data_IF_807579652293
#
_entry.id   IF_807579652293
#
_cell.length_a   1.000
_cell.length_b   1.000
_cell.length_c   1.000
_cell.angle_alpha   90.00
_cell.angle_beta   90.00
_cell.angle_gamma   90.00
#
_symmetry.space_group_name_H-M   'P 1'
#
loop_
_entity.id
_entity.type
_entity.pdbx_description
1 polymer ?
#
# COMPACT_ATOMS: atom_id res chain seq x y z
N UNK A 1 -30.72 -13.49 -11.94
CA UNK A 1 -30.13 -12.10 -10.95
C UNK A 1 -30.36 -11.23 -11.83
N UNK A 2 -31.37 -11.13 -12.30
CA UNK A 2 -31.26 -9.43 -13.41
C UNK A 2 -30.77 -8.13 -12.52
N UNK A 3 -29.49 -7.49 -13.20
CA UNK A 3 -28.86 -6.70 -12.50
C UNK A 3 -29.92 -5.35 -13.19
N UNK A 4 -30.32 -4.79 -12.01
CA UNK A 4 -31.21 -3.44 -12.45
C UNK A 4 -30.26 -2.25 -12.86
N UNK A 5 -30.61 -2.19 -14.12
CA UNK A 5 -30.08 -0.24 -14.81
C UNK A 5 -30.52 0.49 -13.58
N UNK A 6 -29.20 0.95 -12.96
CA UNK A 6 -29.70 2.04 -12.08
C UNK A 6 -29.77 3.49 -12.97
N UNK A 7 -30.64 3.49 -13.48
CA UNK A 7 -30.94 4.83 -14.21
C UNK A 7 -31.25 6.42 -13.33
N UNK A 8 -30.77 6.91 -13.04
CA UNK A 8 -30.23 8.32 -11.86
C UNK A 8 -31.24 8.99 -12.32
N UNK A 9 -31.68 9.92 -11.32
CA UNK A 9 -32.56 11.24 -11.72
C UNK A 9 -32.00 12.34 -11.92
N UNK A 10 -31.87 12.51 -13.96
CA UNK A 10 -32.00 13.78 -14.56
C UNK A 10 -32.23 13.40 -16.30
N UNK A 11 -32.75 14.20 -16.40
CA UNK A 11 -33.34 13.79 -17.99
C UNK A 11 -32.46 13.36 -18.91
N UNK A 12 -32.12 12.87 -19.86
CA UNK A 12 -31.61 11.70 -20.95
C UNK A 12 -30.88 12.75 -21.68
N UNK A 13 -29.00 12.94 -21.54
CA UNK A 13 -28.65 13.18 -22.20
C UNK A 13 -28.69 12.94 -23.81
N UNK A 14 -28.74 13.79 -24.68
CA UNK A 14 -29.15 13.03 -25.55
C UNK A 14 -27.98 13.50 -26.80
N UNK A 15 -27.47 14.59 -26.14
CA UNK A 15 -25.99 15.11 -27.36
C UNK A 15 -24.95 15.12 -26.39
N UNK A 16 -23.79 15.52 -27.19
CA UNK A 16 -22.25 15.69 -26.30
C UNK A 16 -22.44 17.40 -25.59
N UNK A 17 -23.09 18.07 -26.53
CA UNK A 17 -22.77 19.13 -26.10
C UNK A 17 -23.46 19.59 -24.31
N UNK A 18 -24.74 18.54 -24.89
CA UNK A 18 -25.60 18.53 -23.20
C UNK A 18 -24.86 17.74 -22.08
N UNK A 19 -24.33 16.78 -22.34
CA UNK A 19 -23.23 15.61 -21.68
C UNK A 19 -22.09 16.96 -21.06
N UNK A 20 -21.65 17.74 -22.11
CA UNK A 20 -20.78 18.44 -22.07
C UNK A 20 -21.22 19.70 -20.71
N UNK A 21 -22.21 20.27 -21.13
CA UNK A 21 -22.86 21.59 -20.45
C UNK A 21 -22.96 20.89 -19.11
N UNK A 22 -23.88 19.63 -18.83
CA UNK A 22 -24.07 18.84 -17.66
C UNK A 22 -22.67 18.52 -16.78
N UNK A 23 -21.33 18.29 -17.51
CA UNK A 23 -20.23 17.37 -16.68
C UNK A 23 -18.81 18.86 -16.54
N UNK A 24 -19.00 19.61 -17.29
CA UNK A 24 -18.34 20.57 -17.14
C UNK A 24 -18.29 21.42 -15.47
N UNK A 25 -18.75 21.78 -14.76
CA UNK A 25 -18.79 21.96 -13.41
C UNK A 25 -18.16 20.82 -12.63
N UNK A 26 -18.75 19.63 -12.92
CA UNK A 26 -18.08 18.40 -12.45
C UNK A 26 -16.65 18.49 -12.83
N UNK A 27 -16.23 18.12 -13.92
CA UNK A 27 -15.17 17.93 -14.35
C UNK A 27 -13.66 19.30 -13.67
N UNK A 28 -14.33 20.10 -13.71
CA UNK A 28 -13.43 21.52 -12.62
C UNK A 28 -13.58 21.00 -10.96
N UNK A 29 -14.85 20.68 -10.53
CA UNK A 29 -14.68 20.27 -8.98
C UNK A 29 -13.87 18.96 -8.73
N UNK A 30 -13.91 18.07 -9.12
CA UNK A 30 -13.03 16.66 -9.18
C UNK A 30 -11.38 17.52 -9.77
N UNK A 31 -10.94 17.81 -10.73
CA UNK A 31 -9.81 18.66 -10.97
C UNK A 31 -9.09 18.90 -9.66
N UNK A 32 -10.03 20.43 -9.15
CA UNK A 32 -9.72 21.16 -8.26
C UNK A 32 -9.44 20.53 -6.35
N UNK A 33 -10.70 19.58 -6.53
CA UNK A 33 -10.68 18.99 -5.16
C UNK A 33 -9.31 17.89 -5.05
N UNK A 34 -8.76 16.83 -5.96
CA UNK A 34 -7.46 16.22 -5.59
C UNK A 34 -6.20 16.68 -6.31
N UNK A 35 -6.75 18.20 -6.97
CA UNK A 35 -5.53 19.59 -7.44
C UNK A 35 -4.78 18.81 -8.35
N UNK A 36 -3.40 19.28 -8.89
CA UNK A 36 -2.95 19.70 -10.21
C UNK A 36 -2.38 18.37 -10.32
N UNK A 37 -2.16 17.37 -9.88
CA UNK A 37 -2.13 15.59 -10.36
C UNK A 37 -3.25 14.96 -10.63
N UNK A 38 -4.31 15.25 -10.82
CA UNK A 38 -5.43 14.56 -11.28
C UNK A 38 -6.10 15.36 -12.83
N UNK A 39 -6.08 14.84 -13.62
CA UNK A 39 -6.59 15.36 -15.27
C UNK A 39 -8.39 14.38 -14.96
N UNK A 40 -8.88 15.48 -15.62
CA UNK A 40 -10.34 15.01 -16.10
C UNK A 40 -10.66 15.31 -17.64
N UNK A 41 -10.81 14.15 -18.48
CA UNK A 41 -11.29 14.23 -19.65
C UNK A 41 -12.37 13.76 -20.18
N UNK A 42 -13.18 14.89 -21.17
CA UNK A 42 -14.54 14.30 -21.96
C UNK A 42 -13.89 13.88 -22.88
N UNK A 43 -14.34 12.95 -23.51
CA UNK A 43 -14.29 12.29 -24.82
C UNK A 43 -15.55 12.46 -25.80
N UNK A 44 -15.47 13.59 -27.09
CA UNK A 44 -16.55 13.61 -28.12
C UNK A 44 -16.70 12.10 -28.61
N UNK A 45 -17.38 10.94 -28.12
CA UNK A 45 -17.66 9.98 -29.48
C UNK A 45 -19.09 9.78 -30.31
N UNK A 46 -19.76 10.90 -30.60
CA UNK A 46 -21.11 11.07 -31.02
C UNK A 46 -20.95 10.40 -32.20
N UNK A 47 -19.80 10.57 -33.07
CA UNK A 47 -19.87 10.95 -34.41
C UNK A 47 -20.11 9.33 -34.86
N UNK A 48 -20.63 8.93 -35.97
CA UNK A 48 -20.83 7.36 -36.47
C UNK A 48 -19.59 7.11 -36.68
N UNK A 49 -18.77 7.28 -37.37
CA UNK A 49 -17.28 7.41 -37.55
C UNK A 49 -16.42 8.38 -36.84
N UNK A 50 -16.65 7.35 -35.28
CA UNK A 50 -15.00 8.23 -34.44
C UNK A 50 -13.93 8.16 -34.76
N UNK A 51 -12.93 9.30 -35.16
CA UNK A 51 -11.77 9.90 -35.41
C UNK A 51 -11.19 10.05 -33.84
N UNK A 52 -10.46 8.43 -33.59
CA UNK A 52 -10.02 8.31 -32.73
C UNK A 52 -8.53 9.12 -31.96
N UNK A 53 -8.06 10.34 -33.10
CA UNK A 53 -7.46 11.06 -33.23
C UNK A 53 -7.66 12.17 -32.51
N UNK A 54 -8.98 12.51 -32.39
CA UNK A 54 -9.40 13.84 -32.74
C UNK A 54 -10.64 13.95 -31.32
N UNK A 55 -10.71 12.81 -30.44
CA UNK A 55 -11.67 12.95 -29.33
C UNK A 55 -11.96 13.87 -28.01
N UNK A 56 -10.94 14.28 -28.06
CA UNK A 56 -10.87 15.12 -26.76
C UNK A 56 -11.76 16.55 -26.98
N UNK A 57 -12.78 16.92 -26.32
CA UNK A 57 -13.72 17.79 -26.04
C UNK A 57 -13.40 18.69 -25.19
N UNK A 58 -12.92 18.39 -24.01
CA UNK A 58 -12.48 19.21 -22.89
C UNK A 58 -11.66 18.70 -21.87
N UNK A 59 -11.20 19.06 -21.25
CA UNK A 59 -9.86 18.46 -20.60
C UNK A 59 -9.26 19.42 -19.31
N UNK A 60 -9.39 19.24 -17.97
CA UNK A 60 -8.59 19.64 -17.15
C UNK A 60 -7.47 19.21 -16.73
N UNK A 61 -6.36 20.19 -16.61
CA UNK A 61 -5.22 19.36 -15.60
C UNK A 61 -4.01 18.99 -16.66
N UNK A 62 -4.16 19.16 -17.99
CA UNK A 62 -3.34 18.44 -19.28
C UNK A 62 -1.93 18.03 -18.81
N UNK A 63 -1.58 18.50 -18.25
CA UNK A 63 -0.50 18.51 -17.81
C UNK A 63 0.16 17.17 -17.45
N UNK A 64 -0.86 16.66 -16.68
CA UNK A 64 -0.68 14.59 -16.63
C UNK A 64 -0.27 14.39 -17.55
N UNK A 65 -1.07 14.47 -18.53
CA UNK A 65 -0.35 13.37 -20.13
C UNK A 65 0.16 14.15 -20.87
N UNK A 66 -0.23 15.70 -20.83
CA UNK A 66 0.38 16.41 -21.83
C UNK A 66 -0.54 16.35 -23.31
N UNK A 67 -1.94 15.95 -23.21
CA UNK A 67 -2.87 15.89 -23.88
C UNK A 67 -3.54 17.22 -24.06
N UNK A 68 -3.89 17.85 -25.48
CA UNK A 68 -4.99 19.26 -25.14
C UNK A 68 -6.37 18.65 -25.84
N UNK A 69 -6.74 19.76 -26.07
CA UNK A 69 -8.74 19.50 -26.80
C UNK A 69 -8.06 19.29 -28.32
N UNK A 70 -9.02 18.69 -28.82
CA UNK A 70 -8.66 17.74 -30.56
C UNK A 70 -7.77 17.05 -30.43
N UNK A 71 -7.01 16.42 -29.01
CA UNK A 71 -6.13 14.82 -28.93
C UNK A 71 -6.24 13.93 -28.98
N UNK A 72 -5.94 12.58 -29.22
CA UNK A 72 -6.12 11.23 -29.44
C UNK A 72 -6.99 10.74 -27.97
N UNK A 73 -7.82 9.51 -28.18
CA UNK A 73 -8.13 8.46 -27.89
C UNK A 73 -6.90 7.87 -26.95
N UNK A 74 -7.46 6.93 -26.35
CA UNK A 74 -6.43 6.02 -26.17
C UNK A 74 -6.53 4.33 -26.53
N UNK A 75 -6.19 3.16 -26.24
CA UNK A 75 -6.30 2.31 -26.93
C UNK A 75 -7.84 1.56 -26.30
N UNK A 76 -8.15 2.42 -25.02
CA UNK A 76 -9.63 1.93 -25.01
C UNK A 76 -10.80 1.97 -25.64
N UNK A 77 -10.21 3.26 -26.56
CA UNK A 77 -11.49 4.21 -27.59
C UNK A 77 -11.49 2.90 -28.92
N UNK A 78 -10.46 2.00 -29.30
CA UNK A 78 -10.65 0.97 -29.86
C UNK A 78 -11.69 -0.60 -29.42
N UNK A 79 -11.56 -0.59 -28.60
CA UNK A 79 -12.58 -1.60 -27.64
C UNK A 79 -13.91 -0.97 -28.15
N UNK A 80 -14.10 0.74 -27.82
CA UNK A 80 -15.39 0.83 -28.12
C UNK A 80 -15.67 1.25 -29.71
N UNK A 81 -15.13 1.04 -30.96
CA UNK A 81 -15.28 0.81 -32.35
C UNK A 81 -15.19 -0.30 -32.59
N UNK A 82 -14.93 -1.89 -31.69
CA UNK A 82 -14.99 -2.92 -31.57
C UNK A 82 -16.53 -3.35 -31.13
N UNK A 83 -17.19 -3.02 -30.51
CA UNK A 83 -18.24 -3.84 -29.83
C UNK A 83 -18.97 -2.30 -29.10
N UNK A 84 -19.58 -1.17 -29.48
CA UNK A 84 -20.01 -0.34 -28.75
C UNK A 84 -21.56 -0.84 -28.00
N UNK A 85 -21.79 -2.17 -28.18
CA UNK A 85 -23.04 -2.53 -27.09
C UNK A 85 -22.27 -3.00 -25.83
N UNK A 86 -21.19 -3.71 -25.90
CA UNK A 86 -20.79 -3.86 -24.54
C UNK A 86 -20.49 -2.90 -23.57
N UNK A 87 -20.16 -3.36 -22.29
CA UNK A 87 -19.84 -2.64 -20.98
C UNK A 87 -18.50 -2.09 -20.79
N UNK A 88 -18.28 -0.77 -21.09
CA UNK A 88 -16.77 -0.25 -21.03
C UNK A 88 -16.33 0.79 -19.80
N UNK A 89 -17.78 1.00 -18.86
CA UNK A 89 -16.94 1.57 -17.74
C UNK A 89 -15.85 0.50 -17.40
N UNK A 90 -14.72 1.62 -16.46
CA UNK A 90 -13.74 0.66 -16.03
C UNK A 90 -13.22 1.95 -15.07
N UNK A 91 -13.44 1.32 -13.65
CA UNK A 91 -12.75 1.84 -12.64
C UNK A 91 -11.45 1.46 -11.92
N UNK A 92 -10.66 2.17 -10.85
CA UNK A 92 -9.04 1.93 -10.79
C UNK A 92 -8.25 1.13 -11.27
N UNK A 93 -8.16 1.57 -13.04
CA UNK A 93 -7.01 0.52 -13.77
C UNK A 93 -5.95 1.66 -13.78
N UNK A 94 -4.94 0.41 -13.95
CA UNK A 94 -3.73 1.35 -13.97
C UNK A 94 -3.56 1.56 -15.18
N UNK A 95 -2.89 3.10 -15.40
CA UNK A 95 -2.86 4.12 -16.91
C UNK A 95 -1.20 4.22 -16.89
N UNK A 96 -0.93 4.61 -18.36
CA UNK A 96 0.45 5.33 -18.66
C UNK A 96 0.53 6.33 -19.19
N UNK A 97 0.87 7.16 -18.90
CA UNK A 97 1.68 8.29 -19.95
C UNK A 97 2.60 8.52 -20.91
N UNK A 98 3.08 8.74 -21.69
CA UNK A 98 3.59 8.57 -22.94
C UNK A 98 5.52 8.28 -21.90
N UNK A 99 5.68 9.46 -21.51
CA UNK A 99 7.07 9.24 -20.61
C UNK A 99 6.83 8.50 -19.35
N UNK A 100 5.84 7.46 -19.58
CA UNK A 100 6.25 5.95 -18.35
C UNK A 100 5.58 6.63 -16.96
N UNK A 101 5.22 7.87 -16.69
CA UNK A 101 4.85 7.78 -15.60
C UNK A 101 3.29 7.23 -15.75
N UNK A 102 3.11 6.41 -14.49
CA UNK A 102 1.81 5.50 -13.63
C UNK A 102 0.49 6.56 -13.26
N UNK A 103 -0.40 5.34 -13.44
CA UNK A 103 -1.67 6.68 -13.85
C UNK A 103 -3.16 5.82 -13.00
N UNK A 104 -3.23 5.98 -11.90
CA UNK A 104 -4.85 5.61 -12.01
C UNK A 104 -5.84 5.97 -12.15
N UNK A 105 -6.39 5.09 -13.17
CA UNK A 105 -7.59 5.89 -13.97
C UNK A 105 -8.87 5.02 -13.52
N UNK A 106 -10.16 5.97 -14.05
CA UNK A 106 -11.59 5.77 -14.35
C UNK A 106 -12.40 6.28 -15.54
N UNK A 107 -12.75 5.53 -16.23
CA UNK A 107 -13.28 5.60 -17.33
C UNK A 107 -15.05 5.75 -17.54
N UNK A 108 -15.88 6.20 -17.64
CA UNK A 108 -17.38 6.23 -17.76
C UNK A 108 -17.49 6.58 -19.08
N UNK A 109 -18.59 5.54 -19.80
CA UNK A 109 -19.28 5.62 -20.88
C UNK A 109 -20.60 6.33 -20.71
N UNK A 110 -21.12 7.49 -21.98
CA UNK A 110 -22.52 8.10 -21.02
C UNK A 110 -23.40 7.19 -22.57
N UNK A 111 -24.29 6.50 -22.58
CA UNK A 111 -25.18 6.70 -23.75
C UNK A 111 -26.31 7.24 -23.72
N UNK A 112 -27.11 7.71 -25.02
CA UNK A 112 -28.49 8.26 -25.30
C UNK A 112 -29.69 7.14 -25.22
N UNK A 113 -31.04 8.11 -25.08
CA UNK A 113 -31.79 7.22 -24.85
C UNK A 113 -31.87 5.88 -25.58
N UNK A 114 -31.35 5.80 -27.17
CA UNK A 114 -31.11 5.00 -28.24
C UNK A 114 -30.13 3.69 -27.88
N UNK A 115 -28.81 4.26 -26.69
CA UNK A 115 -28.24 3.04 -26.45
C UNK A 115 -27.26 3.66 -27.38
N UNK A 116 -27.04 4.44 -28.20
CA UNK A 116 -25.47 4.98 -28.39
C UNK A 116 -25.00 5.60 -27.53
N UNK A 117 -23.22 5.61 -27.56
CA UNK A 117 -21.97 5.80 -26.62
C UNK A 117 -21.79 7.45 -27.56
N UNK A 118 -22.41 8.67 -26.65
CA UNK A 118 -22.01 10.00 -26.82
C UNK A 118 -21.33 10.55 -26.44
N UNK A 119 -20.03 10.36 -25.70
CA UNK A 119 -19.00 10.36 -25.03
C UNK A 119 -18.45 9.89 -24.03
N UNK A 120 -17.20 10.09 -23.22
CA UNK A 120 -16.93 9.21 -21.98
C UNK A 120 -16.23 10.21 -21.35
N UNK A 121 -16.21 10.04 -20.41
CA UNK A 121 -15.52 11.04 -19.42
C UNK A 121 -14.72 10.10 -18.54
N UNK A 122 -12.92 10.30 -18.24
CA UNK A 122 -12.20 10.36 -17.65
C UNK A 122 -11.57 10.88 -17.08
N UNK A 123 -11.06 9.86 -15.55
CA UNK A 123 -10.34 10.76 -14.37
C UNK A 123 -9.25 10.18 -14.20
N UNK A 124 -7.82 10.69 -14.08
CA UNK A 124 -5.90 9.83 -14.55
C UNK A 124 -5.91 10.77 -13.30
N UNK A 125 -5.02 10.32 -12.25
CA UNK A 125 -4.50 10.63 -11.33
C UNK A 125 -3.09 10.19 -11.25
N UNK A 126 -2.22 11.06 -11.46
CA UNK A 126 -0.35 10.79 -11.60
C UNK A 126 0.24 10.52 -10.08
N UNK A 127 0.77 9.13 -9.78
CA UNK A 127 1.21 8.30 -8.89
C UNK A 127 2.38 8.64 -8.55
N UNK A 128 3.00 9.66 -9.03
CA UNK A 128 4.21 10.42 -9.28
C UNK A 128 4.90 10.56 -7.61
N UNK A 129 4.35 11.26 -7.39
CA UNK A 129 4.22 12.13 -5.94
C UNK A 129 3.55 11.13 -5.03
N UNK A 130 3.34 10.17 -5.18
CA UNK A 130 2.97 9.35 -4.07
C UNK A 130 4.20 8.40 -4.06
N UNK A 131 4.40 7.79 -5.15
CA UNK A 131 5.90 6.92 -5.17
C UNK A 131 7.46 7.61 -4.67
N UNK A 132 7.24 8.78 -5.06
CA UNK A 132 8.38 9.43 -4.31
C UNK A 132 8.28 9.48 -2.73
N UNK A 133 7.02 9.37 -2.52
CA UNK A 133 6.94 10.02 -0.79
C UNK A 133 6.72 8.39 -0.13
N UNK A 134 6.71 7.49 -1.21
CA UNK A 134 6.88 5.98 -0.68
C UNK A 134 8.05 5.91 -0.31
N UNK A 135 9.30 6.19 -1.49
CA UNK A 135 10.22 5.93 -1.27
C UNK A 135 10.91 6.77 -0.52
N UNK A 136 10.97 7.95 -0.14
CA UNK A 136 11.24 9.11 1.23
C UNK A 136 11.29 8.31 2.51
N UNK A 137 9.90 7.48 2.42
CA UNK A 137 9.60 7.45 3.80
C UNK A 137 10.35 5.82 4.01
N UNK A 138 10.22 4.67 3.02
CA UNK A 138 11.20 4.04 2.99
C UNK A 138 12.78 4.34 2.82
N UNK A 139 12.99 5.27 2.76
CA UNK A 139 14.74 5.12 2.97
C UNK A 139 15.18 5.85 4.51
N UNK A 140 13.85 6.14 4.87
CA UNK A 140 13.76 6.41 6.64
C UNK A 140 13.76 5.39 7.18
N UNK A 141 12.92 4.43 7.07
CA UNK A 141 12.81 3.08 7.90
C UNK A 141 13.90 2.24 8.03
N UNK A 142 14.35 1.42 9.08
CA UNK A 142 15.26 -0.31 8.68
C UNK A 142 15.20 -0.78 7.55
N UNK A 143 15.73 -1.43 6.26
CA UNK A 143 15.63 -2.09 5.55
C UNK A 143 15.12 -3.04 5.99
N UNK A 144 13.53 -3.50 5.45
CA UNK A 144 13.08 -5.04 6.01
C UNK A 144 14.02 -5.74 5.16
N UNK A 145 14.36 -6.84 5.68
CA UNK A 145 15.22 -8.09 5.54
C UNK A 145 16.88 -7.80 6.10
N UNK A 146 17.38 -6.37 6.70
CA UNK A 146 18.42 -6.27 7.22
C UNK A 146 18.87 -6.88 7.98
N UNK A 147 19.56 -7.94 8.07
CA UNK A 147 19.76 -9.04 9.76
C UNK A 147 19.26 -8.17 11.14
N UNK A 148 18.60 -9.02 11.72
CA UNK A 148 18.34 -8.91 12.89
C UNK A 148 18.70 -8.87 13.93
N UNK A 149 20.41 -8.32 14.01
CA UNK A 149 21.16 -9.06 14.32
C UNK A 149 21.65 -8.06 15.63
N UNK A 150 21.12 -6.71 15.41
CA UNK A 150 20.83 -5.88 16.79
C UNK A 150 19.65 -5.05 17.14
N UNK A 151 19.15 -5.93 17.69
CA UNK A 151 18.23 -5.48 18.69
C UNK A 151 18.44 -4.91 19.68
N UNK A 152 18.15 -3.43 19.78
CA UNK A 152 18.96 -2.43 20.51
C UNK A 152 17.59 -2.28 21.65
N UNK A 153 17.57 -2.51 23.02
CA UNK A 153 16.67 -1.99 24.07
C UNK A 153 17.24 -1.24 24.65
N UNK A 154 16.21 0.17 24.77
CA UNK A 154 16.53 1.36 24.96
C UNK A 154 15.65 0.92 26.90
N UNK A 155 16.39 1.51 27.82
CA UNK A 155 15.89 0.76 29.15
C UNK A 155 16.26 1.88 30.27
N UNK A 156 15.25 2.70 31.38
CA UNK A 156 16.09 3.84 32.07
C UNK A 156 16.81 3.39 33.11
N UNK A 157 17.40 2.24 33.30
CA UNK A 157 18.76 1.40 33.95
C UNK A 157 19.09 -0.34 33.06
N UNK A 158 19.96 -0.37 33.32
CA UNK A 158 20.28 -1.82 33.16
C UNK A 158 19.58 -3.42 33.72
N UNK A 159 19.40 -3.08 34.51
CA UNK A 159 18.18 -4.16 35.42
C UNK A 159 17.32 -4.33 34.52
N UNK A 160 16.35 -3.31 33.77
CA UNK A 160 15.36 -3.25 33.22
C UNK A 160 15.65 -3.84 31.66
N UNK A 161 17.08 -3.37 31.21
CA UNK A 161 17.69 -4.40 29.87
C UNK A 161 17.87 -5.62 30.63
N UNK A 162 18.17 -5.94 31.30
CA UNK A 162 18.57 -7.84 31.81
C UNK A 162 17.19 -8.28 32.03
N UNK A 163 16.01 -7.85 32.40
CA UNK A 163 14.43 -7.99 32.62
C UNK A 163 14.01 -8.31 31.23
N UNK A 164 14.49 -7.42 30.35
CA UNK A 164 13.65 -7.28 28.63
C UNK A 164 14.07 -8.50 28.01
N UNK A 165 15.94 -9.07 28.39
CA UNK A 165 16.21 -10.01 27.38
C UNK A 165 15.79 -11.75 28.30
N UNK A 166 15.54 -11.36 29.59
CA UNK A 166 15.22 -12.59 30.01
C UNK A 166 13.80 -13.02 29.60
N UNK A 167 12.53 -11.58 29.19
CA UNK A 167 11.38 -11.71 28.91
C UNK A 167 11.66 -12.62 27.70
N UNK A 168 12.50 -12.11 26.45
CA UNK A 168 12.62 -12.72 25.31
C UNK A 168 13.20 -13.87 25.38
N UNK A 169 13.99 -14.51 26.21
CA UNK A 169 14.62 -15.92 26.54
C UNK A 169 13.40 -16.89 26.67
N UNK A 170 12.76 -16.32 27.63
CA UNK A 170 11.26 -16.93 28.37
C UNK A 170 10.17 -17.25 27.21
N UNK A 171 10.23 -16.29 26.31
CA UNK A 171 9.06 -15.89 25.63
C UNK A 171 9.31 -16.95 24.23
N UNK A 172 10.98 -17.19 23.99
CA UNK A 172 11.70 -18.24 22.84
C UNK A 172 11.34 -19.22 23.35
N UNK A 173 12.11 -19.90 24.36
CA UNK A 173 11.03 -21.51 25.03
C UNK A 173 9.61 -21.21 25.14
N UNK A 174 8.92 -20.72 25.03
CA UNK A 174 7.67 -20.54 25.14
C UNK A 174 6.54 -20.64 26.01
N UNK A 175 7.46 -21.27 27.44
CA UNK A 175 6.45 -21.80 28.04
C UNK A 175 6.68 -21.08 29.34
N UNK A 176 5.66 -20.73 30.21
CA UNK A 176 6.48 -20.49 31.58
C UNK A 176 6.80 -20.78 32.42
N UNK A 177 7.71 -19.80 33.67
CA UNK A 177 8.91 -20.34 34.16
C UNK A 177 8.31 -21.65 35.57
N UNK A 178 7.09 -21.75 35.83
CA UNK A 178 6.75 -22.42 36.41
C UNK A 178 6.56 -24.01 36.38
N UNK A 179 6.66 -23.94 34.86
CA UNK A 179 6.47 -25.51 33.99
C UNK A 179 7.64 -25.92 33.00
N UNK A 180 8.49 -25.26 33.23
CA UNK A 180 9.93 -25.18 32.59
C UNK A 180 10.64 -26.44 33.40
N UNK A 181 10.77 -27.19 32.87
CA UNK A 181 12.00 -27.94 33.17
C UNK A 181 13.32 -27.76 33.13
N UNK A 182 14.44 -28.91 33.76
CA UNK A 182 16.06 -28.38 33.34
C UNK A 182 16.15 -28.43 31.98
N UNK A 183 15.74 -28.64 30.82
CA UNK A 183 16.30 -28.73 29.82
C UNK A 183 15.86 -27.24 29.45
N UNK A 184 14.55 -26.76 29.41
CA UNK A 184 13.63 -25.65 29.54
C UNK A 184 14.51 -24.00 30.18
N UNK A 185 14.73 -24.72 31.31
CA UNK A 185 16.06 -23.55 31.88
C UNK A 185 17.13 -23.36 31.28
N UNK A 186 18.06 -24.72 30.73
CA UNK A 186 19.38 -24.31 30.29
C UNK A 186 18.98 -24.07 28.89
N UNK A 187 17.95 -23.73 28.18
CA UNK A 187 17.92 -22.83 27.34
C UNK A 187 17.37 -21.67 26.89
N UNK A 188 16.95 -20.91 28.09
CA UNK A 188 17.16 -19.80 28.59
C UNK A 188 18.67 -19.58 28.89
N UNK A 189 19.04 -20.23 29.63
CA UNK A 189 20.44 -19.61 30.31
C UNK A 189 21.08 -19.22 28.89
N UNK A 190 20.59 -20.20 28.17
CA UNK A 190 22.14 -20.89 26.81
C UNK A 190 21.28 -19.42 25.98
N UNK A 191 20.21 -18.89 25.85
CA UNK A 191 19.83 -17.70 25.18
C UNK A 191 20.85 -16.36 25.98
N UNK A 192 20.57 -16.33 27.57
CA UNK A 192 21.17 -15.68 27.61
C UNK A 192 22.70 -15.01 27.82
N UNK A 193 23.35 -16.25 27.98
CA UNK A 193 24.90 -16.22 27.79
C UNK A 193 25.10 -15.82 26.18
N UNK A 194 24.70 -16.35 25.11
CA UNK A 194 24.91 -16.13 24.05
C UNK A 194 24.57 -14.40 23.72
N UNK A 195 23.49 -13.62 24.30
CA UNK A 195 22.98 -12.00 24.34
C UNK A 195 24.05 -11.63 25.89
N UNK A 196 25.42 -11.94 25.91
CA UNK A 196 26.10 -11.25 27.06
C UNK A 196 25.59 -10.88 28.27
N UNK A 197 24.14 -11.83 28.65
CA UNK A 197 23.44 -11.01 29.80
C UNK A 197 24.82 -11.22 31.07
N UNK A 198 25.36 -12.14 31.32
CA UNK A 198 26.14 -12.61 32.49
C UNK A 198 27.48 -12.17 32.32
N UNK A 199 27.90 -11.05 31.35
CA UNK A 199 28.65 -9.93 31.63
C UNK A 199 28.11 -9.03 32.48
N UNK A 200 26.88 -8.61 32.86
CA UNK A 200 26.45 -7.65 33.73
C UNK A 200 26.78 -7.75 35.21
N UNK A 201 27.29 -7.19 35.89
CA UNK A 201 27.40 -7.45 37.40
C UNK A 201 25.97 -7.65 38.04
N UNK A 202 26.33 -9.10 38.75
CA UNK A 202 24.82 -9.43 39.54
C UNK A 202 23.78 -9.87 38.45
N UNK A 203 23.89 -9.94 37.47
CA UNK A 203 22.88 -10.95 36.56
C UNK A 203 22.53 -12.48 36.59
N UNK A 204 23.58 -13.01 37.16
CA UNK A 204 23.47 -14.55 37.77
C UNK A 204 22.56 -14.67 39.13
N UNK A 205 22.85 -13.66 39.76
CA UNK A 205 21.80 -13.10 41.26
C UNK A 205 20.17 -13.13 40.78
N UNK A 206 20.26 -12.11 39.69
CA UNK A 206 18.72 -11.68 39.07
C UNK A 206 17.89 -13.02 38.51
N UNK A 207 19.10 -13.64 37.68
CA UNK A 207 18.31 -14.58 36.55
C UNK A 207 18.14 -15.84 37.37
N UNK A 208 18.85 -16.02 38.02
CA UNK A 208 19.00 -17.50 38.77
C UNK A 208 17.39 -16.83 40.30
N UNK A 209 17.44 -16.27 40.91
CA UNK A 209 16.07 -15.34 41.49
C UNK A 209 14.66 -15.58 40.63
N UNK A 210 14.72 -15.37 39.17
CA UNK A 210 13.20 -14.82 38.17
C UNK A 210 13.01 -16.49 37.62
N UNK A 211 13.93 -17.38 37.32
CA UNK A 211 14.11 -18.94 37.00
C UNK A 211 13.55 -19.72 38.58
N UNK A 212 13.57 -19.42 39.70
CA UNK A 212 13.01 -19.79 40.74
C UNK A 212 14.40 -21.24 41.23
N UNK A 213 15.76 -21.28 41.16
CA UNK A 213 16.73 -21.57 41.17
C UNK A 213 17.60 -21.11 42.02
N UNK A 214 18.76 -21.90 42.45
CA UNK A 214 19.74 -21.41 43.16
C UNK A 214 20.84 -20.76 42.46
N UNK A 215 21.59 -20.11 42.63
CA UNK A 215 22.81 -19.40 41.83
C UNK A 215 23.98 -20.47 41.61
N UNK A 216 23.56 -21.51 43.18
CA UNK A 216 24.63 -22.78 42.34
C UNK A 216 24.45 -23.56 41.28
N UNK A 217 23.10 -23.46 41.39
CA UNK A 217 22.42 -24.58 40.22
C UNK A 217 22.61 -23.94 38.86
N UNK A 218 22.56 -21.84 38.66
CA UNK A 218 22.81 -21.55 37.67
C UNK A 218 24.46 -21.44 37.17
N UNK A 219 24.93 -21.33 38.02
CA UNK A 219 26.77 -21.79 37.91
C UNK A 219 26.92 -22.84 37.22
N UNK A 220 26.28 -24.30 37.57
CA UNK A 220 26.38 -25.27 36.89
C UNK A 220 25.81 -25.43 35.58
N UNK A 221 25.13 -25.23 35.14
CA UNK A 221 24.39 -25.28 34.17
C UNK A 221 25.16 -23.80 33.01
N UNK A 222 25.32 -22.83 33.75
CA UNK A 222 26.42 -22.13 32.44
C UNK A 222 27.55 -22.72 32.28
N UNK A 223 28.33 -23.52 33.25
CA UNK A 223 29.79 -24.44 33.21
C UNK A 223 29.29 -25.47 31.80
N UNK A 224 28.33 -25.89 32.24
CA UNK A 224 27.93 -27.45 31.01
C UNK A 224 27.62 -26.49 30.42
N UNK A 225 27.22 -25.59 29.75
CA UNK A 225 26.72 -24.77 28.24
C UNK A 225 27.97 -24.67 27.89
N UNK A 226 28.92 -24.13 28.55
CA UNK A 226 30.25 -23.27 27.97
C UNK A 226 31.17 -24.52 28.00
N UNK A 227 30.93 -25.99 28.41
CA UNK A 227 31.64 -26.80 28.16
C UNK A 227 31.46 -27.38 27.16
N UNK A 228 29.97 -27.46 26.76
CA UNK A 228 29.15 -28.10 25.58
C UNK A 228 29.47 -27.19 24.38
N UNK A 229 29.89 -26.04 24.51
CA UNK A 229 30.32 -24.95 23.53
C UNK A 229 31.59 -25.12 23.05
N UNK A 230 32.95 -25.27 23.77
CA UNK A 230 34.26 -25.42 23.76
C UNK A 230 34.78 -26.89 22.94
#
# INVERSE_FOLDING_TARGET
MSQQSTAGPGGTVETIEELQALLAPVMKAIATAVGPHCEVVLHDLSSRHVDLRHTIRAIENPQVTGRSVGGPSTNLGLQVLRDEAAEHNAFGYRGQTEDGRQLHSSSVYYRNAAGHIIGALCVNVDLTPLQHAQALIGSLLPATGSDTRAKETHAPDIATVLDTLFESAVDAVGKPVSMMDRSDRMDVLATLDQQGAFEIRRSVELVSRRLGISKVTAYAYLDELRKAAS
#
